data_IF_973699076826
#
_entry.id   IF_973699076826
#
_cell.length_a   1.000
_cell.length_b   1.000
_cell.length_c   1.000
_cell.angle_alpha   90.00
_cell.angle_beta   90.00
_cell.angle_gamma   90.00
#
_symmetry.space_group_name_H-M   'P 1'
#
loop_
_entity.id
_entity.type
_entity.pdbx_description
1 polymer ?
#
# COMPACT_ATOMS: atom_id res chain seq x y z
N UNK A 1 -7.64 0.52 -39.29
CA UNK A 1 -6.77 -0.23 -39.38
C UNK A 1 -6.74 -1.57 -39.76
N UNK A 2 -6.92 -2.50 -40.80
CA UNK A 2 -6.58 -3.83 -40.60
C UNK A 2 -5.61 -3.83 -40.19
N UNK A 3 -5.59 -5.08 -38.78
CA UNK A 3 -4.31 -5.80 -38.04
C UNK A 3 -3.38 -5.92 -39.18
N UNK A 4 -1.89 -6.23 -39.02
CA UNK A 4 -1.22 -6.94 -40.07
C UNK A 4 -1.41 -8.52 -39.57
N UNK A 5 -0.98 -8.67 -40.63
CA UNK A 5 -1.41 -10.31 -40.77
C UNK A 5 -0.51 -11.04 -40.90
N UNK A 6 -0.40 -12.20 -40.41
CA UNK A 6 1.17 -13.09 -40.58
C UNK A 6 1.18 -13.50 -41.91
N UNK A 7 2.47 -13.31 -42.53
CA UNK A 7 3.06 -13.92 -43.98
C UNK A 7 2.94 -15.17 -44.64
N UNK A 8 2.79 -15.86 -43.40
CA UNK A 8 2.40 -17.34 -43.32
C UNK A 8 1.14 -17.27 -43.69
N UNK A 9 0.21 -17.42 -43.28
CA UNK A 9 -1.67 -16.92 -43.61
C UNK A 9 -1.67 -16.62 -45.16
N UNK A 10 -1.03 -15.89 -45.42
CA UNK A 10 -1.78 -15.36 -46.69
C UNK A 10 -0.27 -15.84 -48.10
N UNK A 11 0.16 -16.74 -47.17
CA UNK A 11 0.80 -18.11 -48.43
C UNK A 11 -0.17 -19.26 -48.33
N UNK A 12 -0.65 -19.77 -47.28
CA UNK A 12 -1.72 -20.90 -46.94
C UNK A 12 -2.51 -20.87 -47.92
N UNK A 13 -3.32 -19.70 -47.84
CA UNK A 13 -4.18 -19.07 -48.55
C UNK A 13 -4.16 -17.51 -49.74
N UNK A 14 -3.92 -18.45 -50.91
CA UNK A 14 -3.84 -17.44 -52.13
C UNK A 14 -4.82 -16.57 -52.63
N UNK A 15 -6.51 -16.95 -52.02
CA UNK A 15 -7.53 -16.20 -52.90
C UNK A 15 -7.97 -14.85 -51.14
N UNK A 16 -7.44 -15.19 -50.24
CA UNK A 16 -7.41 -14.35 -48.98
C UNK A 16 -6.59 -13.39 -49.32
N UNK A 17 -5.31 -13.82 -49.63
CA UNK A 17 -4.15 -12.61 -50.01
C UNK A 17 -4.38 -11.71 -51.04
N UNK A 18 -5.28 -12.38 -52.29
CA UNK A 18 -5.12 -11.39 -53.07
C UNK A 18 -6.55 -10.74 -52.94
N UNK A 19 -7.58 -11.11 -52.11
CA UNK A 19 -8.68 -10.13 -51.42
C UNK A 19 -8.03 -9.27 -50.32
N UNK A 20 -6.84 -9.60 -49.73
CA UNK A 20 -6.22 -8.53 -48.66
C UNK A 20 -5.44 -7.76 -49.61
N UNK A 21 -5.13 -7.92 -49.98
CA UNK A 21 -4.28 -6.47 -51.66
C UNK A 21 -5.11 -5.99 -51.78
N UNK A 22 -6.49 -6.10 -52.39
CA UNK A 22 -7.19 -5.53 -53.03
C UNK A 22 -7.94 -4.64 -51.96
N UNK A 23 -8.47 -4.93 -50.70
CA UNK A 23 -9.07 -4.31 -49.85
C UNK A 23 -7.82 -3.17 -49.22
N UNK A 24 -6.64 -3.57 -49.14
CA UNK A 24 -5.33 -2.05 -48.40
C UNK A 24 -5.41 -1.45 -49.74
N UNK A 25 -5.10 -1.98 -51.32
CA UNK A 25 -4.58 -1.18 -51.87
C UNK A 25 -5.80 -0.16 -52.94
N UNK A 26 -7.01 -1.05 -53.02
CA UNK A 26 -7.86 -0.51 -53.81
C UNK A 26 -9.32 -0.12 -53.54
N UNK A 27 -9.43 -0.54 -52.03
CA UNK A 27 -10.58 -0.38 -51.69
C UNK A 27 -10.52 0.48 -49.98
N UNK A 28 -9.36 0.50 -49.59
CA UNK A 28 -9.04 1.21 -48.02
C UNK A 28 -8.23 1.82 -48.00
N UNK A 29 -8.19 3.30 -47.37
CA UNK A 29 -7.68 4.24 -47.25
C UNK A 29 -6.67 3.38 -45.51
N UNK A 30 -4.92 3.81 -45.27
CA UNK A 30 -4.27 3.31 -44.20
C UNK A 30 -4.78 2.98 -42.66
N UNK A 31 -6.12 4.47 -42.97
CA UNK A 31 -6.80 4.40 -41.37
C UNK A 31 -8.22 3.73 -41.01
N UNK A 32 -8.41 2.96 -42.26
CA UNK A 32 -9.42 1.97 -42.64
C UNK A 32 -10.98 2.36 -42.96
N UNK A 33 -10.54 3.47 -43.43
CA UNK A 33 -11.88 4.59 -44.03
C UNK A 33 -11.99 4.57 -45.95
N UNK A 34 -12.84 4.41 -46.79
CA UNK A 34 -13.22 3.67 -47.97
C UNK A 34 -12.75 4.73 -48.66
N UNK A 35 -11.62 4.20 -49.58
CA UNK A 35 -11.28 5.22 -50.89
C UNK A 35 -12.31 5.28 -51.97
N UNK A 36 -13.71 4.58 -51.96
CA UNK A 36 -14.40 5.25 -53.08
C UNK A 36 -15.23 6.89 -52.43
N UNK A 37 -14.71 8.34 -53.00
CA UNK A 37 -15.02 8.79 -53.12
C UNK A 37 -16.57 9.48 -52.29
N UNK A 38 -17.53 8.94 -52.98
CA UNK A 38 -18.97 8.70 -53.55
C UNK A 38 -19.37 8.65 -51.76
N UNK A 39 -18.69 7.52 -51.65
CA UNK A 39 -19.06 6.33 -50.02
C UNK A 39 -18.70 7.54 -49.39
N UNK A 40 -17.50 8.09 -49.71
CA UNK A 40 -16.53 8.92 -48.43
C UNK A 40 -17.68 10.41 -48.15
N UNK A 41 -17.89 11.02 -48.85
CA UNK A 41 -18.84 12.17 -49.13
C UNK A 41 -20.28 11.45 -48.39
N UNK A 42 -21.09 11.22 -48.78
CA UNK A 42 -22.20 10.34 -48.21
C UNK A 42 -21.69 9.70 -46.27
N UNK A 43 -20.46 9.09 -45.94
CA UNK A 43 -20.03 9.01 -44.70
C UNK A 43 -20.04 10.88 -44.27
N UNK A 44 -19.63 11.35 -44.59
CA UNK A 44 -18.77 12.67 -43.95
C UNK A 44 -20.27 13.10 -43.87
N UNK A 45 -21.02 13.27 -44.77
CA UNK A 45 -22.83 13.96 -44.63
C UNK A 45 -23.35 13.41 -43.34
N UNK A 46 -23.28 11.95 -43.29
CA UNK A 46 -23.77 11.32 -42.06
C UNK A 46 -23.32 11.49 -41.28
N UNK A 47 -21.87 11.84 -40.73
CA UNK A 47 -21.25 12.32 -39.75
C UNK A 47 -21.86 13.60 -39.38
N UNK A 48 -21.87 14.69 -40.08
CA UNK A 48 -22.48 16.30 -40.19
C UNK A 48 -23.95 15.92 -39.74
N UNK A 49 -24.81 15.61 -40.17
CA UNK A 49 -25.77 15.08 -39.66
C UNK A 49 -25.79 14.56 -38.10
N UNK A 50 -25.36 13.61 -38.05
CA UNK A 50 -25.38 12.69 -36.81
C UNK A 50 -24.65 14.04 -35.62
N UNK A 51 -23.30 14.45 -35.61
CA UNK A 51 -22.73 15.98 -34.89
C UNK A 51 -24.01 16.90 -34.46
N UNK A 52 -25.08 16.97 -35.74
CA UNK A 52 -26.36 18.24 -35.25
C UNK A 52 -26.85 17.71 -34.59
N UNK A 53 -27.29 16.41 -35.02
CA UNK A 53 -28.45 15.78 -34.51
C UNK A 53 -27.81 15.77 -32.69
N UNK A 54 -26.51 15.31 -32.69
CA UNK A 54 -26.17 15.43 -31.18
C UNK A 54 -25.78 16.61 -30.53
N UNK A 55 -25.73 17.81 -31.09
CA UNK A 55 -25.73 19.34 -30.60
C UNK A 55 -26.99 19.37 -30.19
N UNK A 56 -27.91 19.55 -30.81
CA UNK A 56 -29.74 19.41 -30.53
C UNK A 56 -30.11 19.10 -29.60
N UNK A 57 -29.27 17.28 -29.40
CA UNK A 57 -30.02 16.30 -28.26
C UNK A 57 -29.34 16.79 -27.27
N UNK A 58 -28.41 17.60 -27.16
CA UNK A 58 -27.28 17.76 -26.20
C UNK A 58 -27.99 19.44 -25.03
N UNK A 59 -28.47 20.14 -26.57
CA UNK A 59 -28.83 20.95 -25.95
C UNK A 59 -30.24 21.03 -24.81
N UNK A 60 -31.27 20.02 -25.59
CA UNK A 60 -32.17 20.12 -25.41
C UNK A 60 -32.20 19.28 -23.97
N UNK A 61 -30.82 18.24 -23.38
CA UNK A 61 -30.79 18.13 -22.48
C UNK A 61 -30.11 18.52 -21.38
N UNK A 62 -29.54 19.89 -21.69
CA UNK A 62 -28.90 20.80 -20.79
C UNK A 62 -30.41 22.07 -20.10
N UNK A 63 -31.49 22.19 -21.65
CA UNK A 63 -31.92 23.13 -21.08
C UNK A 63 -33.54 22.79 -20.12
N UNK A 64 -33.84 20.95 -20.38
CA UNK A 64 -34.71 20.25 -19.32
C UNK A 64 -33.86 20.35 -18.12
N UNK A 65 -32.61 19.90 -18.30
CA UNK A 65 -31.82 19.58 -16.28
C UNK A 65 -32.37 20.95 -15.98
N UNK A 66 -31.43 22.24 -16.64
CA UNK A 66 -31.72 23.26 -16.25
C UNK A 66 -33.37 23.42 -15.68
N UNK A 67 -34.60 23.38 -16.50
CA UNK A 67 -35.47 23.85 -16.27
C UNK A 67 -35.81 22.85 -15.12
N UNK A 68 -35.73 21.66 -14.60
CA UNK A 68 -36.35 20.66 -13.29
C UNK A 68 -34.79 21.24 -11.90
N UNK A 69 -34.03 21.72 -11.78
CA UNK A 69 -32.92 22.43 -11.24
C UNK A 69 -33.48 23.70 -10.86
N UNK A 70 -34.47 24.31 -11.95
CA UNK A 70 -34.97 26.01 -11.35
C UNK A 70 -35.38 26.20 -10.71
N UNK A 71 -36.70 25.45 -9.89
CA UNK A 71 -37.27 26.03 -8.33
C UNK A 71 -36.85 25.61 -7.62
N UNK A 72 -35.46 25.05 -7.45
CA UNK A 72 -34.86 24.68 -5.98
C UNK A 72 -33.22 25.53 -6.05
N UNK A 73 -33.19 26.56 -7.37
CA UNK A 73 -32.03 27.40 -7.37
C UNK A 73 -32.21 28.72 -7.77
N UNK A 74 -33.74 29.31 -7.76
CA UNK A 74 -34.20 30.46 -8.40
C UNK A 74 -34.85 31.19 -6.98
N UNK A 75 -34.22 31.86 -6.32
CA UNK A 75 -34.78 33.03 -4.82
C UNK A 75 -35.87 34.27 -5.90
N UNK A 76 -35.92 33.84 -7.00
CA UNK A 76 -36.66 35.09 -8.02
C UNK A 76 -38.07 35.45 -8.57
N UNK A 77 -38.02 33.80 -8.38
CA UNK A 77 -39.55 33.42 -8.94
C UNK A 77 -40.78 33.07 -8.50
N UNK A 78 -42.06 33.50 -8.39
CA UNK A 78 -42.85 33.32 -7.81
C UNK A 78 -43.48 31.66 -7.23
N UNK A 79 -43.73 31.89 -6.33
CA UNK A 79 -43.88 30.12 -5.81
C UNK A 79 -45.07 29.30 -7.04
N UNK A 80 -45.80 29.92 -7.57
CA UNK A 80 -47.06 29.27 -8.42
C UNK A 80 -46.31 28.83 -9.73
N UNK A 81 -45.16 29.71 -10.45
CA UNK A 81 -44.43 29.28 -11.47
C UNK A 81 -43.32 28.42 -10.92
N UNK A 82 -43.05 27.87 -9.41
CA UNK A 82 -41.82 27.07 -9.79
C UNK A 82 -42.88 25.37 -9.59
N UNK A 83 -44.13 25.37 -9.29
CA UNK A 83 -45.12 24.17 -9.40
C UNK A 83 -45.34 23.87 -10.87
N UNK A 84 -46.05 24.96 -11.55
CA UNK A 84 -45.68 25.05 -12.89
C UNK A 84 -44.91 24.80 -13.67
N UNK A 85 -43.49 24.85 -13.51
CA UNK A 85 -42.37 24.59 -13.88
C UNK A 85 -42.03 22.78 -13.55
N UNK A 86 -42.07 22.91 -12.58
CA UNK A 86 -41.74 20.93 -12.15
C UNK A 86 -43.03 20.41 -12.79
N UNK A 87 -44.50 20.38 -12.77
CA UNK A 87 -45.22 19.70 -13.74
C UNK A 87 -44.46 19.80 -15.18
N UNK A 88 -44.39 21.00 -15.78
CA UNK A 88 -44.44 20.83 -17.32
C UNK A 88 -42.41 19.72 -17.27
N UNK A 89 -41.78 20.03 -16.80
CA UNK A 89 -40.58 19.07 -16.43
C UNK A 89 -41.13 17.76 -16.33
N UNK A 90 -41.83 17.43 -15.30
CA UNK A 90 -42.60 15.85 -15.56
C UNK A 90 -43.12 15.61 -16.73
N UNK A 91 -44.04 16.82 -17.48
CA UNK A 91 -44.56 15.97 -18.73
C UNK A 91 -43.10 15.92 -20.08
N UNK A 92 -42.30 16.84 -19.78
CA UNK A 92 -41.09 16.81 -20.65
C UNK A 92 -40.30 15.45 -20.74
N UNK A 93 -40.49 15.07 -19.33
CA UNK A 93 -39.22 13.79 -18.98
C UNK A 93 -40.58 12.30 -19.11
N UNK A 94 -41.65 12.58 -19.77
CA UNK A 94 -42.48 11.77 -20.18
C UNK A 94 -43.04 10.65 -18.45
N UNK A 95 -42.98 11.33 -17.74
CA UNK A 95 -43.86 11.12 -16.44
C UNK A 95 -45.31 10.72 -16.54
N UNK A 96 -46.01 11.79 -16.97
CA UNK A 96 -47.22 12.37 -17.56
C UNK A 96 -47.88 11.19 -18.68
N UNK A 97 -48.85 10.90 -18.36
CA UNK A 97 -49.30 9.77 -19.84
C UNK A 97 -50.38 10.71 -20.65
N UNK A 98 -50.27 10.08 -21.94
CA UNK A 98 -50.73 11.01 -22.52
C UNK A 98 -52.27 11.69 -22.63
N UNK A 99 -52.68 10.79 -21.96
CA UNK A 99 -54.31 10.91 -21.98
C UNK A 99 -54.64 12.42 -20.85
N UNK A 100 -53.42 12.30 -19.99
CA UNK A 100 -53.51 13.39 -18.95
C UNK A 100 -53.07 14.83 -19.26
N UNK A 101 -52.54 14.66 -20.66
CA UNK A 101 -52.32 15.99 -21.26
C UNK A 101 -53.24 17.33 -21.68
N UNK A 102 -54.60 16.66 -21.59
CA UNK A 102 -55.43 17.85 -22.01
C UNK A 102 -55.86 18.68 -20.57
N UNK A 103 -55.85 17.85 -19.61
CA UNK A 103 -55.81 18.47 -18.03
C UNK A 103 -54.55 19.81 -17.64
N UNK A 104 -53.68 19.45 -18.15
CA UNK A 104 -52.61 20.38 -18.09
C UNK A 104 -52.34 21.41 -18.58
N UNK A 105 -53.27 21.45 -19.74
CA UNK A 105 -53.40 22.89 -20.86
C UNK A 105 -53.51 23.77 -20.09
N UNK A 106 -54.02 24.60 -19.68
CA UNK A 106 -53.51 25.91 -18.77
C UNK A 106 -52.53 25.81 -18.08
N UNK A 107 -52.01 24.91 -17.17
CA UNK A 107 -50.74 25.31 -16.93
C UNK A 107 -49.65 25.48 -18.11
N UNK A 108 -49.77 24.95 -19.17
CA UNK A 108 -49.11 24.93 -20.32
C UNK A 108 -49.48 26.51 -20.95
N UNK A 109 -50.55 26.88 -20.58
CA UNK A 109 -50.38 28.45 -21.18
C UNK A 109 -49.95 29.23 -20.09
N UNK A 110 -49.91 29.17 -19.24
CA UNK A 110 -49.76 30.32 -17.85
C UNK A 110 -48.17 29.84 -17.60
N UNK A 111 -47.06 28.84 -18.45
CA UNK A 111 -46.14 28.89 -18.95
C UNK A 111 -45.45 29.69 -19.58
N UNK A 112 -46.17 29.58 -20.83
CA UNK A 112 -45.73 30.06 -22.38
C UNK A 112 -46.16 31.29 -21.60
N UNK A 113 -47.43 32.09 -21.26
CA UNK A 113 -47.54 33.47 -21.19
C UNK A 113 -46.18 34.08 -20.02
N UNK A 114 -45.18 33.15 -19.28
CA UNK A 114 -44.61 33.74 -17.99
C UNK A 114 -42.61 33.06 -18.77
N UNK A 115 -43.22 32.82 -20.12
CA UNK A 115 -41.80 32.11 -20.32
C UNK A 115 -40.65 33.00 -20.43
N UNK A 116 -40.55 34.59 -20.57
CA UNK A 116 -39.80 35.59 -20.33
C UNK A 116 -38.74 35.71 -18.93
N UNK A 117 -39.24 35.49 -17.57
CA UNK A 117 -38.73 35.14 -16.65
C UNK A 117 -38.13 33.97 -16.64
N UNK A 118 -39.15 33.19 -16.77
CA UNK A 118 -37.91 31.78 -17.11
C UNK A 118 -36.93 31.38 -17.40
N UNK A 119 -36.57 31.86 -19.01
CA UNK A 119 -36.12 32.33 -19.67
C UNK A 119 -34.46 32.94 -19.26
N UNK A 120 -34.74 34.00 -18.44
CA UNK A 120 -33.96 34.67 -17.92
C UNK A 120 -33.06 34.18 -17.22
N UNK A 121 -34.31 33.67 -15.73
CA UNK A 121 -33.59 32.93 -14.45
C UNK A 121 -32.58 31.41 -15.09
N UNK A 122 -33.12 30.66 -15.72
CA UNK A 122 -32.70 29.87 -16.64
C UNK A 122 -31.27 30.48 -17.26
N UNK A 123 -31.02 31.30 -17.95
CA UNK A 123 -29.77 31.75 -18.57
C UNK A 123 -29.07 32.63 -17.32
N UNK A 124 -29.39 32.93 -16.27
CA UNK A 124 -29.11 33.58 -15.23
C UNK A 124 -27.90 32.03 -14.46
N UNK A 125 -28.71 31.03 -14.30
CA UNK A 125 -28.14 29.39 -13.83
C UNK A 125 -27.30 29.07 -15.02
N UNK A 126 -27.16 29.13 -16.10
CA UNK A 126 -26.52 28.50 -17.10
C UNK A 126 -25.03 29.57 -17.48
N UNK A 127 -25.55 30.77 -16.94
CA UNK A 127 -24.17 31.25 -16.57
C UNK A 127 -23.37 31.41 -15.65
N UNK A 128 -23.85 31.00 -14.32
CA UNK A 128 -23.50 30.99 -13.58
C UNK A 128 -22.56 29.59 -13.25
N UNK A 129 -23.43 28.53 -13.90
CA UNK A 129 -22.89 27.17 -13.82
C UNK A 129 -21.34 27.09 -15.30
N UNK A 130 -21.63 28.04 -16.05
CA UNK A 130 -20.41 28.50 -17.14
C UNK A 130 -19.41 28.77 -16.34
N UNK A 131 -19.71 29.91 -15.46
CA UNK A 131 -18.48 30.39 -14.46
C UNK A 131 -17.97 29.78 -13.21
N UNK A 132 -18.82 28.79 -13.07
CA UNK A 132 -18.36 27.72 -11.98
C UNK A 132 -17.33 26.80 -12.50
N UNK A 133 -17.54 26.22 -13.60
CA UNK A 133 -17.01 25.22 -14.69
C UNK A 133 -15.37 26.02 -15.12
N UNK A 134 -15.50 27.23 -15.29
CA UNK A 134 -14.34 28.14 -15.67
C UNK A 134 -13.16 27.99 -14.66
N UNK A 135 -13.94 28.60 -13.39
CA UNK A 135 -13.02 28.41 -11.93
C UNK A 135 -12.55 27.30 -11.60
N UNK A 136 -13.35 25.81 -12.19
CA UNK A 136 -12.95 24.39 -11.89
C UNK A 136 -11.71 24.38 -12.58
N UNK A 137 -11.93 25.00 -14.12
CA UNK A 137 -11.07 23.99 -15.30
C UNK A 137 -9.82 24.92 -14.98
N UNK A 138 -9.90 26.39 -14.54
CA UNK A 138 -8.55 27.09 -14.11
C UNK A 138 -8.34 27.51 -11.88
N UNK A 139 -8.37 26.97 -11.49
CA UNK A 139 -8.08 27.09 -9.79
C UNK A 139 -7.45 27.89 -9.57
N UNK A 140 -5.97 27.78 -10.23
CA UNK A 140 -5.11 28.95 -9.60
C UNK A 140 -4.89 30.53 -10.54
N UNK A 141 -5.74 30.99 -11.50
CA UNK A 141 -6.02 32.13 -12.07
C UNK A 141 -6.87 32.61 -11.20
N UNK A 142 -6.74 34.21 -10.90
CA UNK A 142 -7.83 34.98 -10.47
C UNK A 142 -9.02 35.15 -11.48
N UNK A 143 -8.52 35.18 -12.91
CA UNK A 143 -9.02 35.65 -14.05
C UNK A 143 -9.87 34.11 -14.50
N UNK A 144 -11.90 34.19 -14.85
CA UNK A 144 -12.25 33.22 -15.27
C UNK A 144 -11.92 33.29 -17.16
N UNK A 145 -11.62 31.85 -17.21
CA UNK A 145 -11.21 31.57 -18.57
C UNK A 145 -12.58 31.73 -19.54
N UNK A 146 -12.27 32.09 -20.75
CA UNK A 146 -13.56 32.22 -21.97
C UNK A 146 -14.02 30.82 -21.72
N UNK A 147 -15.12 30.51 -21.22
CA UNK A 147 -16.28 29.37 -21.83
C UNK A 147 -16.37 28.41 -23.40
N UNK A 148 -15.36 29.08 -24.41
CA UNK A 148 -15.39 29.03 -25.53
C UNK A 148 -14.04 27.40 -25.24
N UNK A 149 -12.88 28.50 -24.64
CA UNK A 149 -11.73 27.84 -24.42
C UNK A 149 -11.96 26.48 -23.40
N UNK A 150 -12.92 26.22 -22.59
CA UNK A 150 -13.23 24.95 -21.63
C UNK A 150 -13.48 23.87 -22.40
N UNK A 151 -14.07 23.41 -23.69
CA UNK A 151 -13.52 22.07 -24.21
C UNK A 151 -12.32 21.70 -24.41
N UNK A 152 -11.16 22.39 -25.08
CA UNK A 152 -10.09 22.31 -25.05
C UNK A 152 -9.00 22.14 -23.92
N UNK A 153 -9.50 23.07 -22.84
CA UNK A 153 -8.58 23.19 -21.25
C UNK A 153 -9.43 21.97 -20.41
N UNK A 154 -10.56 21.29 -20.73
CA UNK A 154 -11.03 19.83 -20.08
C UNK A 154 -9.79 18.69 -20.68
N UNK A 155 -10.13 19.14 -21.70
CA UNK A 155 -9.30 17.56 -22.19
C UNK A 155 -7.89 17.59 -22.36
N UNK A 156 -6.71 18.66 -21.83
CA UNK A 156 -6.20 18.82 -21.67
C UNK A 156 -5.92 18.46 -20.11
N UNK A 157 -6.70 18.74 -19.52
CA UNK A 157 -6.40 18.54 -18.14
C UNK A 157 -6.90 16.93 -17.51
N UNK A 158 -7.86 16.78 -18.77
CA UNK A 158 -8.01 14.81 -18.72
C UNK A 158 -6.78 13.99 -19.22
N UNK A 159 -6.30 15.03 -19.79
CA UNK A 159 -4.87 14.30 -20.21
C UNK A 159 -3.53 14.32 -19.37
N UNK A 160 -3.22 15.19 -19.09
CA UNK A 160 -2.67 15.69 -17.49
C UNK A 160 -2.83 14.66 -16.30
N UNK A 161 -3.70 14.87 -15.90
CA UNK A 161 -4.83 13.66 -15.10
C UNK A 161 -4.26 12.02 -15.58
N UNK A 162 -4.16 11.93 -16.59
CA UNK A 162 -3.95 10.47 -16.81
C UNK A 162 -2.49 10.01 -16.83
N UNK A 163 -2.00 10.95 -17.42
CA UNK A 163 -0.14 11.06 -16.93
C UNK A 163 0.46 11.18 -15.79
N UNK A 164 -0.47 11.78 -15.08
CA UNK A 164 -0.42 11.90 -13.19
C UNK A 164 -0.45 10.91 -12.73
N UNK A 165 -1.21 10.20 -13.15
CA UNK A 165 -1.87 9.02 -12.33
C UNK A 165 -1.21 7.95 -12.66
N UNK A 166 -0.75 7.81 -14.28
CA UNK A 166 0.50 6.99 -14.58
C UNK A 166 1.82 7.01 -13.59
N UNK A 167 2.36 8.19 -13.89
CA UNK A 167 3.70 8.64 -13.13
C UNK A 167 3.12 7.60 -12.09
N UNK A 168 2.39 8.84 -11.05
CA UNK A 168 2.26 8.15 -9.79
C UNK A 168 2.02 6.61 -9.70
N UNK A 169 1.54 5.94 -10.33
CA UNK A 169 1.91 4.33 -10.55
C UNK A 169 2.96 3.59 -10.56
N UNK A 170 3.63 4.36 -11.71
CA UNK A 170 5.17 3.44 -12.03
C UNK A 170 6.11 4.27 -10.64
N UNK A 171 5.94 5.60 -9.92
CA UNK A 171 6.75 5.51 -8.94
C UNK A 171 7.00 4.60 -7.61
N UNK A 172 5.06 4.61 -7.65
CA UNK A 172 4.79 3.59 -6.32
C UNK A 172 5.29 2.42 -6.23
N UNK A 173 5.45 1.76 -7.74
CA UNK A 173 6.34 0.14 -7.83
C UNK A 173 7.83 0.60 -8.23
N UNK A 174 8.19 1.44 -8.11
CA UNK A 174 9.88 1.57 -7.97
C UNK A 174 10.08 1.60 -6.70
N UNK A 175 9.53 2.56 -5.51
CA UNK A 175 9.61 2.21 -4.55
C UNK A 175 9.37 1.11 -3.93
N UNK A 176 8.23 0.22 -4.08
CA UNK A 176 7.75 -1.29 -3.80
C UNK A 176 8.99 -2.16 -4.13
N UNK A 177 9.51 -1.68 -5.26
CA UNK A 177 10.93 -2.94 -5.65
C UNK A 177 11.89 -2.49 -4.89
N UNK A 178 12.50 -0.88 -4.46
CA UNK A 178 13.23 -1.00 -3.83
C UNK A 178 13.59 -1.43 -2.54
N UNK A 179 11.94 -0.90 -1.86
CA UNK A 179 11.66 -1.50 -0.66
C UNK A 179 12.39 -3.21 -0.51
N UNK A 180 11.45 -4.10 -1.33
CA UNK A 180 11.90 -5.35 -1.20
C UNK A 180 13.61 -5.64 -1.19
N UNK A 181 13.95 -4.88 -2.81
CA UNK A 181 15.59 -5.29 -2.78
C UNK A 181 15.96 -4.75 -1.50
N UNK A 182 15.86 -3.91 -0.48
CA UNK A 182 16.84 -3.26 0.67
C UNK A 182 16.27 -4.25 2.06
N UNK A 183 14.85 -4.82 1.39
CA UNK A 183 14.85 -6.08 2.94
C UNK A 183 15.48 -7.44 2.37
N UNK A 184 15.65 -7.64 1.17
CA UNK A 184 16.32 -8.84 0.97
C UNK A 184 17.98 -9.06 1.13
N UNK A 185 18.75 -7.29 0.88
CA UNK A 185 19.59 -7.38 1.14
C UNK A 185 20.44 -7.35 2.66
N UNK A 186 18.93 -6.87 3.49
CA UNK A 186 18.85 -7.05 5.11
C UNK A 186 19.03 -7.98 5.66
N UNK A 187 18.04 -9.30 4.97
CA UNK A 187 17.90 -10.81 5.25
C UNK A 187 19.27 -10.98 4.96
N UNK A 188 19.97 -10.72 3.96
CA UNK A 188 21.01 -11.56 3.47
C UNK A 188 22.18 -11.36 4.21
N UNK A 189 22.41 -9.98 4.62
CA UNK A 189 23.71 -9.08 5.50
C UNK A 189 23.35 -10.20 6.71
N UNK A 190 22.03 -9.93 7.40
CA UNK A 190 22.21 -10.47 9.18
C UNK A 190 22.22 -12.04 8.88
N UNK A 191 21.87 -13.10 7.93
CA UNK A 191 22.03 -14.50 7.71
C UNK A 191 23.62 -14.77 7.16
N UNK A 192 24.07 -13.59 6.45
CA UNK A 192 25.46 -13.91 6.53
C UNK A 192 26.20 -13.60 8.22
N UNK A 193 25.51 -12.82 9.10
CA UNK A 193 26.66 -11.95 9.78
C UNK A 193 25.87 -13.15 11.37
N UNK A 194 24.90 -13.86 11.24
CA UNK A 194 24.48 -14.77 11.90
C UNK A 194 25.29 -16.04 11.88
N UNK A 195 25.87 -16.31 10.22
CA UNK A 195 26.46 -17.82 10.13
C UNK A 195 27.59 -17.54 10.34
N UNK A 196 28.62 -16.05 10.44
CA UNK A 196 29.46 -15.90 11.18
C UNK A 196 29.92 -16.06 12.27
N UNK A 197 29.28 -15.33 13.49
CA UNK A 197 28.70 -15.53 14.40
C UNK A 197 28.73 -17.37 15.30
N UNK A 198 27.79 -17.63 14.54
CA UNK A 198 27.83 -19.18 14.56
C UNK A 198 29.17 -19.69 14.50
N UNK A 199 29.86 -19.66 13.22
CA UNK A 199 31.30 -19.82 13.15
C UNK A 199 32.29 -19.74 14.10
N UNK A 200 32.65 -18.49 14.43
CA UNK A 200 33.75 -17.89 14.85
C UNK A 200 33.76 -17.58 16.70
N UNK A 201 32.62 -17.31 16.86
CA UNK A 201 32.48 -17.43 18.45
C UNK A 201 32.18 -18.78 18.81
N UNK A 202 30.69 -19.48 18.48
CA UNK A 202 29.96 -20.38 19.31
C UNK A 202 30.21 -21.38 18.81
N UNK A 203 30.91 -21.95 17.60
CA UNK A 203 31.72 -23.11 16.86
C UNK A 203 33.03 -23.53 17.55
N UNK A 204 33.88 -22.51 17.68
CA UNK A 204 35.37 -22.95 17.61
C UNK A 204 35.57 -22.93 19.22
N UNK A 205 35.12 -22.25 19.96
CA UNK A 205 34.99 -22.23 21.75
C UNK A 205 33.98 -23.52 22.09
N UNK A 206 33.03 -23.70 21.80
CA UNK A 206 32.06 -24.61 21.97
C UNK A 206 32.84 -25.65 21.72
N UNK A 207 33.34 -26.24 20.15
CA UNK A 207 34.17 -27.54 19.80
C UNK A 207 35.42 -27.74 20.93
N UNK A 208 35.96 -26.71 20.84
CA UNK A 208 37.43 -26.86 22.10
C UNK A 208 37.27 -27.18 23.21
N UNK A 209 36.35 -26.46 24.13
CA UNK A 209 35.70 -26.63 25.43
C UNK A 209 35.61 -28.44 25.58
N UNK A 210 34.13 -28.64 24.68
CA UNK A 210 33.50 -29.99 24.72
C UNK A 210 34.83 -31.00 24.46
N UNK A 211 36.30 -30.96 23.36
CA UNK A 211 36.98 -31.76 23.33
C UNK A 211 38.26 -31.42 24.14
N UNK A 212 38.33 -30.41 24.55
CA UNK A 212 39.29 -30.62 26.36
C UNK A 212 38.57 -31.39 27.35
N UNK A 213 36.90 -30.76 27.65
CA UNK A 213 36.10 -31.99 28.31
C UNK A 213 36.57 -33.34 28.27
N UNK A 214 35.91 -33.55 27.05
CA UNK A 214 36.33 -34.81 26.67
C UNK A 214 37.95 -35.81 26.39
N UNK A 215 38.66 -34.88 26.29
CA UNK A 215 40.08 -35.49 26.55
C UNK A 215 40.60 -35.60 28.22
N UNK A 216 39.73 -34.55 28.92
CA UNK A 216 39.87 -35.46 30.76
C UNK A 216 39.02 -36.13 31.29
N UNK A 217 37.99 -36.49 30.62
CA UNK A 217 37.14 -37.80 31.33
C UNK A 217 37.85 -38.91 30.78
N UNK A 218 38.67 -39.10 29.75
CA UNK A 218 39.48 -40.28 28.87
C UNK A 218 40.52 -40.39 29.95
N UNK A 219 41.56 -39.10 30.37
CA UNK A 219 42.15 -39.12 31.28
C UNK A 219 42.20 -39.61 32.73
N UNK A 220 41.09 -39.39 33.23
CA UNK A 220 40.29 -39.60 34.47
C UNK A 220 39.96 -41.15 34.44
N UNK A 221 39.39 -41.66 32.98
CA UNK A 221 38.94 -42.75 33.02
C UNK A 221 40.50 -43.78 33.13
N UNK A 222 41.61 -43.82 32.37
CA UNK A 222 42.67 -44.06 32.36
C UNK A 222 43.55 -44.21 33.95
N UNK A 223 43.55 -43.16 34.52
CA UNK A 223 43.89 -43.10 35.92
C UNK A 223 43.50 -43.84 36.66
N UNK A 224 42.03 -43.64 37.02
CA UNK A 224 40.92 -44.87 37.50
C UNK A 224 41.45 -46.18 37.83
N UNK A 225 41.93 -46.31 36.21
CA UNK A 225 41.92 -47.91 35.82
C UNK A 225 43.35 -48.10 36.27
N UNK A 226 44.53 -46.83 36.11
CA UNK A 226 45.75 -47.51 37.24
C UNK A 226 45.63 -47.31 38.01
N UNK A 227 45.05 -46.44 38.86
CA UNK A 227 44.52 -46.75 40.53
C UNK A 227 43.99 -47.98 41.03
N UNK A 228 42.93 -48.34 40.10
CA UNK A 228 42.50 -49.76 40.53
C UNK A 228 43.55 -50.92 40.53
N UNK A 229 44.51 -51.12 39.16
CA UNK A 229 45.47 -52.07 38.83
C UNK A 229 46.65 -51.76 40.13
N UNK A 230 46.58 -50.58 40.36
CA UNK A 230 47.94 -50.12 41.56
C UNK A 230 47.25 -50.58 42.79
N UNK A 231 46.04 -50.58 43.54
CA UNK A 231 45.26 -51.26 44.65
C UNK A 231 45.47 -52.68 44.19
N UNK A 232 45.22 -53.34 43.18
CA UNK A 232 45.03 -54.29 43.14
C UNK A 232 46.43 -55.25 43.61
N UNK A 233 47.84 -54.63 43.14
CA UNK A 233 49.42 -55.17 43.14
C UNK A 233 49.99 -54.42 44.75
N UNK A 234 49.19 -53.99 45.10
CA UNK A 234 50.21 -53.07 46.53
C UNK A 234 49.05 -52.78 47.65
N UNK A 235 48.56 -53.71 48.35
CA UNK A 235 47.50 -53.28 49.55
C UNK A 235 48.30 -52.05 49.78
N UNK A 236 47.01 -50.70 50.39
CA UNK A 236 47.00 -49.70 50.63
C UNK A 236 47.37 -49.81 52.22
N UNK A 237 48.49 -48.99 53.34
CA UNK A 237 48.49 -48.75 54.24
C UNK A 237 47.17 -48.48 55.29
N UNK A 238 46.93 -48.59 56.10
CA UNK A 238 45.04 -48.11 56.57
C UNK A 238 45.47 -46.61 56.98
N UNK A 239 46.22 -46.07 57.72
CA UNK A 239 46.17 -44.74 57.47
C UNK A 239 46.16 -43.47 56.35
N UNK A 240 46.49 -44.61 55.07
CA UNK A 240 46.10 -43.68 53.90
C UNK A 240 44.38 -44.21 53.04
N UNK A 241 44.30 -45.20 53.40
CA UNK A 241 42.43 -45.97 52.84
C UNK A 241 42.12 -44.58 54.12
N UNK A 242 42.28 -44.40 55.15
CA UNK A 242 40.99 -43.43 55.66
C UNK A 242 41.42 -42.37 55.60
N UNK A 243 42.70 -41.30 55.09
CA UNK A 243 42.80 -39.87 54.44
C UNK A 243 41.94 -40.35 53.02
N UNK A 244 42.06 -40.98 52.37
CA UNK A 244 41.52 -41.11 51.14
C UNK A 244 39.79 -41.72 51.09
N UNK A 245 39.28 -41.79 52.02
CA UNK A 245 37.93 -41.97 52.43
C UNK A 245 37.04 -40.54 52.56
N UNK A 246 38.13 -39.79 53.59
CA UNK A 246 37.60 -38.85 54.10
C UNK A 246 37.74 -37.44 53.10
N UNK A 247 38.93 -37.70 52.19
CA UNK A 247 39.01 -37.00 50.78
C UNK A 247 37.98 -37.42 49.67
N UNK A 248 37.44 -38.79 49.40
CA UNK A 248 36.33 -39.00 48.43
C UNK A 248 35.25 -38.24 48.93
N UNK A 249 34.80 -38.42 50.62
CA UNK A 249 33.67 -37.80 51.31
C UNK A 249 33.52 -36.40 50.82
N UNK A 250 34.79 -35.56 50.90
CA UNK A 250 35.06 -34.52 50.50
C UNK A 250 34.55 -34.27 49.40
N UNK A 251 35.63 -34.43 48.12
CA UNK A 251 34.91 -34.55 46.94
C UNK A 251 33.77 -34.60 46.83
N UNK A 252 32.97 -35.73 46.89
CA UNK A 252 31.56 -35.91 46.93
C UNK A 252 30.35 -34.82 47.12
N UNK A 253 30.77 -34.15 48.81
CA UNK A 253 30.14 -32.66 49.50
C UNK A 253 30.52 -31.72 48.18
N UNK A 254 31.38 -31.37 47.82
CA UNK A 254 32.06 -30.29 46.73
C UNK A 254 30.75 -30.64 45.78
N UNK A 255 30.69 -32.01 44.90
CA UNK A 255 30.45 -32.47 43.42
C UNK A 255 28.97 -31.94 44.03
N UNK A 256 27.74 -32.31 45.11
CA UNK A 256 26.55 -32.12 45.34
C UNK A 256 25.99 -30.41 45.45
N UNK A 257 27.37 -29.78 45.83
CA UNK A 257 27.96 -28.22 45.92
C UNK A 257 27.27 -27.86 44.50
N UNK A 258 28.04 -27.97 43.45
CA UNK A 258 28.54 -28.04 42.62
C UNK A 258 27.12 -28.38 41.52
N UNK A 259 26.89 -29.12 41.57
CA UNK A 259 25.44 -29.74 40.97
C UNK A 259 23.97 -28.95 41.69
N UNK A 260 24.12 -28.52 42.88
CA UNK A 260 23.21 -27.67 43.39
C UNK A 260 22.89 -26.36 42.50
N UNK A 261 24.57 -25.86 42.65
CA UNK A 261 24.95 -24.33 41.73
C UNK A 261 24.53 -24.31 40.56
N UNK A 262 24.47 -25.81 39.24
CA UNK A 262 24.16 -25.51 38.44
C UNK A 262 23.04 -25.36 38.29
N UNK A 263 21.76 -26.80 39.05
CA UNK A 263 20.48 -26.51 38.49
C UNK A 263 20.11 -25.16 39.05
N UNK A 264 20.56 -24.93 40.23
CA UNK A 264 20.03 -22.99 40.57
C UNK A 264 20.33 -22.05 39.11
N UNK A 265 21.47 -22.37 38.67
CA UNK A 265 21.88 -21.37 37.34
C UNK A 265 20.82 -21.96 36.40
N UNK A 266 20.69 -23.03 35.86
CA UNK A 266 19.52 -23.33 34.94
C UNK A 266 18.42 -23.31 35.62
N UNK A 267 17.81 -22.62 37.04
CA UNK A 267 16.82 -22.41 36.89
C UNK A 267 16.42 -20.63 36.46
N UNK A 268 17.51 -20.20 37.06
CA UNK A 268 17.34 -18.61 36.37
C UNK A 268 17.71 -18.54 35.34
N UNK A 269 18.60 -19.13 34.66
CA UNK A 269 18.42 -19.10 33.03
C UNK A 269 16.79 -19.51 32.31
N UNK A 270 16.66 -20.21 32.86
CA UNK A 270 14.60 -20.68 32.15
C UNK A 270 14.04 -19.45 32.48
N UNK A 271 14.13 -18.84 33.81
CA UNK A 271 13.27 -17.83 34.85
C UNK A 271 13.74 -16.34 33.60
N UNK A 272 15.06 -16.59 33.03
CA UNK A 272 15.12 -15.35 32.22
C UNK A 272 14.64 -15.35 30.51
N UNK A 273 14.57 -16.91 30.12
CA UNK A 273 13.71 -17.33 28.90
C UNK A 273 12.06 -16.84 29.16
N UNK A 274 11.96 -17.51 30.16
CA UNK A 274 10.13 -16.96 30.52
C UNK A 274 9.96 -15.78 30.56
N UNK A 275 10.70 -14.72 31.73
CA UNK A 275 10.94 -13.53 31.69
C UNK A 275 10.32 -12.93 30.08
N UNK A 276 10.88 -13.54 29.21
CA UNK A 276 10.94 -12.51 27.63
C UNK A 276 11.14 -11.23 27.93
N UNK A 277 10.89 -10.03 26.95
CA UNK A 277 10.99 -8.52 26.74
C UNK A 277 10.96 -7.87 27.77
N UNK A 278 10.04 -8.25 28.37
CA UNK A 278 9.13 -7.33 29.78
C UNK A 278 9.63 -7.60 30.99
N UNK A 279 10.47 -9.04 31.30
CA UNK A 279 10.78 -9.06 32.67
C UNK A 279 12.37 -9.04 32.33
N UNK A 280 12.90 -8.66 31.41
CA UNK A 280 14.49 -8.32 31.22
C UNK A 280 14.52 -6.19 31.54
N UNK A 281 13.04 -5.87 30.55
CA UNK A 281 12.57 -4.40 30.67
C UNK A 281 13.04 -4.04 32.32
N UNK A 282 12.00 -4.73 33.12
CA UNK A 282 11.65 -4.53 34.32
C UNK A 282 13.45 -4.64 35.59
N UNK A 283 13.92 -5.47 34.98
CA UNK A 283 15.18 -6.16 35.34
C UNK A 283 16.26 -4.90 34.96
N UNK A 284 16.45 -4.36 34.17
CA UNK A 284 17.30 -3.24 33.41
C UNK A 284 16.64 -2.27 34.22
N UNK A 285 15.73 -1.57 34.32
CA UNK A 285 15.23 -1.12 35.26
C UNK A 285 15.81 -0.29 36.94
N UNK A 286 15.16 -1.75 37.22
CA UNK A 286 15.75 -1.82 38.71
C UNK A 286 17.08 -1.63 38.94
N UNK A 287 17.49 -2.22 37.94
CA UNK A 287 19.35 -2.01 37.67
C UNK A 287 19.79 -0.37 37.51
N UNK A 288 18.97 -0.06 36.85
CA UNK A 288 19.34 1.56 36.68
C UNK A 288 19.30 2.07 38.26
N UNK A 289 17.95 1.64 38.45
CA UNK A 289 18.06 2.62 39.88
C UNK A 289 18.99 2.52 40.78
N UNK A 290 19.37 1.36 41.27
CA UNK A 290 20.62 0.49 41.99
C UNK A 290 21.97 1.29 41.71
N UNK A 291 21.94 1.12 40.43
CA UNK A 291 23.35 2.22 39.83
C UNK A 291 23.39 3.70 40.15
N UNK A 292 21.89 4.65 39.84
CA UNK A 292 21.82 5.46 40.75
C UNK A 292 21.72 5.65 42.27
N UNK A 293 21.83 4.87 42.94
CA UNK A 293 21.73 5.18 44.37
C UNK A 293 23.26 4.58 44.85
N UNK A 294 24.22 3.64 44.25
CA UNK A 294 25.37 3.39 44.64
C UNK A 294 26.03 4.77 44.03
N UNK A 295 25.84 5.29 43.40
CA UNK A 295 26.52 6.93 42.59
C UNK A 295 26.27 8.06 43.91
N UNK A 296 25.18 7.94 44.37
CA UNK A 296 24.52 8.62 45.39
C UNK A 296 25.14 8.84 46.81
N UNK A 297 25.30 7.44 46.86
CA UNK A 297 26.24 6.83 48.00
C UNK A 297 27.57 6.66 48.44
N UNK A 298 28.24 7.02 46.58
CA UNK A 298 29.61 7.18 46.61
C UNK A 298 29.44 8.80 46.51
N UNK A 299 28.89 9.66 46.17
CA UNK A 299 28.76 11.10 46.52
C UNK A 299 28.92 11.55 47.94
N UNK A 300 27.92 10.98 48.65
CA UNK A 300 27.61 11.36 50.43
C UNK A 300 29.06 10.91 50.78
N UNK A 301 29.77 9.73 50.54
CA UNK A 301 30.88 9.54 51.27
C UNK A 301 32.20 10.06 50.78
N UNK A 302 32.54 10.54 49.48
CA UNK A 302 33.12 11.55 48.87
C UNK A 302 33.20 12.56 49.51
N UNK A 303 31.82 13.13 49.95
CA UNK A 303 31.32 14.26 51.12
C UNK A 303 31.97 14.52 52.04
N UNK A 304 32.06 12.98 53.47
CA UNK A 304 32.29 12.98 54.88
C UNK A 304 33.49 12.63 54.80
N UNK A 305 34.40 12.20 53.55
CA UNK A 305 35.93 12.21 53.66
C UNK A 305 36.15 13.77 53.39
N UNK A 306 36.01 14.57 52.43
CA UNK A 306 35.97 15.53 52.58
C UNK A 306 35.64 17.33 53.87
N UNK A 307 34.59 16.50 54.38
CA UNK A 307 34.06 17.31 55.33
C UNK A 307 34.28 16.62 56.88
N UNK A 308 35.30 15.42 57.01
CA UNK A 308 35.76 15.63 57.59
C UNK A 308 37.25 16.10 58.35
N UNK A 309 37.89 17.11 57.51
CA UNK A 309 39.09 18.09 58.20
C UNK A 309 38.51 19.11 58.99
#
# INVERSE_FOLDING_TARGET
>A
MLPPIDPSTLEQNPGFSALYKDLTTRKFNPDGSSKDLKRQRAHAEVQKKLQTARIEAAKSQILRASLVDLPSKSDGLPPELHEVIEIICAQLNGQIPPEDRDILQDDTEYFLENIAPVSAAVSANLTATAEHLTRIANPLSSDPLDPTILPSATLSLLDANIALTDDLTTTRHSLATLAATLLTTHTTLLTSLIRILEQTVHGAVSRGTRAHAEQLAVKADVLNAQASIHALTHPLPAPLAESLQEYSAAMEKEHMRLKTRERAALKMLKAYEDAGAKGMAEIAERFAEVGREVERVRGEIERLEQGGK
#
